data_IF_992704740947
#
_entry.id   IF_992704740947
#
_cell.length_a   1.000
_cell.length_b   1.000
_cell.length_c   1.000
_cell.angle_alpha   90.00
_cell.angle_beta   90.00
_cell.angle_gamma   90.00
#
_symmetry.space_group_name_H-M   'P 1'
#
loop_
_entity.id
_entity.type
_entity.pdbx_description
1 polymer ?
#
# COMPACT_ATOMS: atom_id res chain seq x y z
N UNK A 1 -14.93 -3.13 -14.73
CA UNK A 1 -14.31 -1.76 -14.85
C UNK A 1 -13.71 -1.63 -13.65
N UNK A 2 -12.43 0.00 -14.00
CA UNK A 2 -11.52 0.11 -13.26
C UNK A 2 -11.92 1.40 -12.61
N UNK A 3 -11.77 2.17 -11.54
CA UNK A 3 -12.01 3.35 -11.36
C UNK A 3 -10.85 3.80 -10.42
N UNK A 4 -9.94 5.00 -10.82
CA UNK A 4 -8.93 5.87 -10.46
C UNK A 4 -9.44 6.45 -9.04
N UNK A 5 -8.93 6.29 -7.79
CA UNK A 5 -9.66 6.65 -6.73
C UNK A 5 -8.48 7.32 -6.18
N UNK A 6 -7.37 7.98 -6.54
CA UNK A 6 -6.69 8.63 -6.64
C UNK A 6 -5.28 8.65 -7.13
N UNK A 7 -4.99 9.70 -6.97
CA UNK A 7 -3.27 10.13 -8.04
C UNK A 7 -2.54 11.38 -6.97
N UNK A 8 -2.30 11.57 -6.03
CA UNK A 8 -1.72 12.36 -5.49
C UNK A 8 0.25 12.27 -5.56
N UNK A 9 1.01 13.40 -5.47
CA UNK A 9 2.08 14.28 -5.15
C UNK A 9 2.86 13.34 -3.85
N UNK A 10 3.90 13.00 -3.80
CA UNK A 10 4.11 12.33 -2.31
C UNK A 10 5.06 13.40 -2.07
N UNK A 11 4.67 14.56 -0.64
CA UNK A 11 5.35 15.30 -0.39
C UNK A 11 6.47 14.97 0.65
N UNK A 12 7.68 15.05 0.21
CA UNK A 12 8.78 15.22 1.49
C UNK A 12 9.15 13.52 1.23
N UNK A 13 10.10 12.70 1.97
CA UNK A 13 11.02 11.68 1.50
C UNK A 13 10.10 10.79 1.46
N UNK A 14 10.80 9.81 0.33
CA UNK A 14 10.53 8.56 -0.53
C UNK A 14 10.19 6.84 0.56
N UNK A 15 9.81 7.44 1.50
CA UNK A 15 10.31 6.46 2.22
C UNK A 15 8.58 5.94 2.75
N UNK A 16 8.59 4.51 3.32
CA UNK A 16 7.86 3.63 2.60
C UNK A 16 6.72 4.15 3.47
N UNK A 17 7.17 4.65 5.07
CA UNK A 17 6.19 5.08 5.71
C UNK A 17 5.51 6.12 5.54
N UNK A 18 6.32 6.91 4.40
CA UNK A 18 5.45 8.63 3.78
C UNK A 18 4.25 8.09 2.70
N UNK A 19 4.52 7.06 1.92
CA UNK A 19 3.96 6.58 1.01
C UNK A 19 2.83 5.86 1.92
N UNK A 20 2.50 5.17 2.99
CA UNK A 20 1.99 4.46 3.75
C UNK A 20 0.80 5.62 4.18
N UNK A 21 1.44 6.51 4.62
CA UNK A 21 0.33 7.70 5.50
C UNK A 21 -0.20 7.96 4.21
N UNK A 22 0.20 8.01 2.92
CA UNK A 22 -0.28 8.37 1.57
C UNK A 22 -1.40 7.82 1.57
N UNK A 23 -1.03 6.67 1.40
CA UNK A 23 -2.05 5.82 0.48
C UNK A 23 -3.43 5.77 1.85
N UNK A 24 -2.85 5.61 3.31
CA UNK A 24 -3.74 5.24 4.48
C UNK A 24 -4.75 6.63 4.55
N UNK A 25 -4.49 7.94 4.26
CA UNK A 25 -5.50 8.92 3.93
C UNK A 25 -6.40 9.18 2.73
N UNK A 26 -6.26 8.22 2.38
CA UNK A 26 -7.21 8.03 1.02
C UNK A 26 -8.02 6.72 1.15
N UNK A 27 -7.45 5.44 1.85
CA UNK A 27 -8.47 4.78 2.32
C UNK A 27 -9.26 5.39 3.39
N UNK A 28 -9.06 6.39 4.16
CA UNK A 28 -9.86 6.91 5.40
C UNK A 28 -10.68 7.70 4.52
N UNK A 29 -10.13 8.62 3.87
CA UNK A 29 -11.03 9.64 2.72
C UNK A 29 -12.32 9.28 1.90
N UNK A 30 -12.10 7.88 1.55
CA UNK A 30 -13.15 7.15 0.70
C UNK A 30 -13.96 6.17 2.26
N UNK A 31 -13.75 5.82 2.95
CA UNK A 31 -14.12 4.96 4.24
C UNK A 31 -13.83 3.00 3.76
N UNK A 32 -12.59 3.31 3.28
CA UNK A 32 -12.15 2.00 2.31
C UNK A 32 -11.28 1.22 3.63
N UNK A 33 -10.89 1.63 4.61
CA UNK A 33 -9.84 0.86 5.63
C UNK A 33 -10.82 -0.34 5.99
N UNK A 34 -10.00 -1.47 5.76
CA UNK A 34 -10.29 -2.95 6.44
C UNK A 34 -11.24 -3.66 5.32
N UNK A 35 -11.38 -2.59 3.81
CA UNK A 35 -11.90 -3.17 2.22
C UNK A 35 -10.77 -3.77 1.68
N UNK A 36 -9.64 -3.20 1.82
CA UNK A 36 -8.50 -4.11 1.00
C UNK A 36 -7.87 -5.63 1.55
N UNK A 37 -7.89 -5.92 0.08
CA UNK A 37 -7.55 -7.49 0.15
C UNK A 37 -6.18 -7.64 -0.19
N UNK A 38 -5.71 -7.13 -1.29
CA UNK A 38 -4.53 -7.17 -1.51
C UNK A 38 -3.55 -6.01 -2.16
N UNK A 39 -2.23 -5.57 -2.24
CA UNK A 39 -1.50 -4.12 -3.18
C UNK A 39 -0.55 -4.79 -3.52
N UNK A 40 -0.58 -4.48 -5.35
CA UNK A 40 0.36 -5.01 -5.67
C UNK A 40 0.84 -3.60 -6.59
N UNK A 41 2.70 -3.80 -6.19
CA UNK A 41 3.62 -2.65 -6.47
C UNK A 41 4.84 -3.88 -7.51
N UNK A 42 5.92 -2.76 -7.82
CA UNK A 42 6.54 -2.80 -8.42
C UNK A 42 7.94 -3.41 -7.09
N UNK A 43 8.91 -3.87 -7.44
CA UNK A 43 9.95 -5.00 -6.57
C UNK A 43 11.39 -3.90 -5.79
N UNK A 44 10.53 -2.22 -5.60
CA UNK A 44 11.50 -1.62 -5.02
C UNK A 44 11.27 -1.80 -3.30
N UNK A 45 12.43 -1.46 -2.24
CA UNK A 45 12.28 -2.26 -0.89
C UNK A 45 11.72 -1.39 -0.31
N UNK A 46 11.26 -0.57 -0.24
CA UNK A 46 10.60 0.69 0.20
C UNK A 46 9.17 0.55 0.06
N UNK A 47 8.80 -0.77 -1.02
CA UNK A 47 6.97 -0.96 -0.78
C UNK A 47 6.91 -1.79 0.74
N UNK A 48 8.24 -2.42 0.76
CA UNK A 48 8.01 -3.82 1.99
C UNK A 48 7.67 -2.85 3.38
N UNK A 49 8.64 -1.93 3.23
CA UNK A 49 8.52 -1.00 4.43
C UNK A 49 7.13 -0.39 4.85
N UNK A 50 6.58 0.21 3.58
CA UNK A 50 4.86 0.86 3.63
C UNK A 50 4.48 -0.24 4.21
N UNK A 51 4.41 -1.61 3.52
CA UNK A 51 3.05 -2.92 3.63
C UNK A 51 3.48 -2.97 4.79
N UNK A 52 4.58 -2.98 6.14
CA UNK A 52 4.56 -2.83 6.93
C UNK A 52 4.24 -1.86 8.10
N UNK A 53 4.27 -0.41 7.40
CA UNK A 53 3.72 0.52 7.95
C UNK A 53 2.32 0.55 8.20
N UNK A 54 1.63 0.01 6.85
CA UNK A 54 -0.22 -0.41 6.67
C UNK A 54 -0.58 -1.34 7.58
N UNK A 55 0.32 -2.06 7.67
CA UNK A 55 -0.26 -3.04 8.70
C UNK A 55 -0.28 -2.86 9.99
N UNK A 56 0.49 -1.93 10.68
CA UNK A 56 0.63 -1.19 11.74
C UNK A 56 -0.77 -0.51 12.06
N UNK A 57 -1.10 -0.02 11.19
CA UNK A 57 -1.96 1.27 10.75
C UNK A 57 -3.73 0.75 10.95
N UNK A 58 -3.96 -0.74 10.17
CA UNK A 58 -4.73 -1.73 10.69
C UNK A 58 -4.70 -2.17 11.78
N UNK A 59 -3.64 -2.42 12.56
CA UNK A 59 -3.51 -3.06 14.06
C UNK A 59 -4.30 -1.77 15.42
N UNK A 60 -3.88 -0.93 15.02
CA UNK A 60 -4.04 0.07 15.90
C UNK A 60 -5.65 0.24 15.60
N UNK A 61 -6.47 -0.13 14.58
CA UNK A 61 -7.99 0.53 14.53
C UNK A 61 -8.80 -0.89 14.52
N UNK A 62 -7.75 -1.88 15.15
CA UNK A 62 -8.53 -3.71 15.96
C UNK A 62 -9.13 -3.97 14.06
N UNK A 63 -8.04 -3.63 13.14
CA UNK A 63 -8.67 -4.31 11.66
C UNK A 63 -7.50 -5.60 11.67
N UNK A 64 -7.89 -6.38 10.96
CA UNK A 64 -6.78 -7.64 10.85
C UNK A 64 -6.69 -7.37 9.33
N UNK A 65 -5.33 -7.17 8.97
CA UNK A 65 -4.78 -6.75 7.59
C UNK A 65 -3.18 -7.57 7.76
N UNK A 66 -2.62 -8.64 6.84
CA UNK A 66 -1.36 -9.24 7.00
C UNK A 66 -0.94 -8.68 5.92
N UNK A 67 0.64 -7.84 6.00
CA UNK A 67 1.69 -7.47 5.15
C UNK A 67 2.19 -8.06 3.97
N UNK A 68 2.40 -9.58 4.56
CA UNK A 68 3.04 -10.58 4.36
C UNK A 68 1.88 -11.37 2.85
N UNK A 69 0.51 -11.42 3.24
CA UNK A 69 -0.56 -12.24 2.59
C UNK A 69 -1.27 -11.13 1.35
N UNK A 70 -0.68 -9.94 2.00
CA UNK A 70 -1.75 -8.91 0.97
C UNK A 70 -0.95 -7.78 -0.02
N UNK A 71 0.81 -8.47 0.17
CA UNK A 71 1.56 -7.76 -0.70
C UNK A 71 1.84 -8.69 -2.17
N UNK A 72 1.28 -8.09 -3.36
CA UNK A 72 1.69 -8.60 -4.53
C UNK A 72 2.23 -7.86 -5.24
N UNK A 73 3.60 -8.45 -6.27
CA UNK A 73 4.42 -8.04 -6.87
C UNK A 73 3.73 -7.69 -8.56
N UNK A 74 4.43 -6.58 -8.95
CA UNK A 74 3.77 -6.38 -10.50
C UNK A 74 4.22 -7.31 -10.95
N UNK A 75 3.18 -8.09 -12.55
CA UNK A 75 3.92 -8.96 -12.99
C UNK A 75 5.07 -8.47 -13.81
N UNK A 76 4.62 -7.43 -14.41
CA UNK A 76 5.53 -7.20 -15.88
C UNK A 76 6.66 -6.34 -15.30
N UNK A 77 6.97 -6.07 -14.19
CA UNK A 77 8.34 -5.84 -13.47
C UNK A 77 9.27 -6.75 -13.50
N UNK A 78 8.25 -8.30 -12.39
CA UNK A 78 9.21 -9.07 -12.09
C UNK A 78 9.69 -9.96 -13.96
N UNK A 79 8.34 -9.77 -14.84
CA UNK A 79 9.38 -10.41 -16.26
C UNK A 79 10.59 -10.00 -16.60
N UNK A 80 10.52 -8.26 -16.27
CA UNK A 80 11.53 -7.51 -16.85
C UNK A 80 12.89 -7.65 -16.14
N UNK A 81 12.85 -8.57 -14.99
CA UNK A 81 14.07 -8.66 -13.84
C UNK A 81 14.49 -10.03 -14.07
N UNK A 82 14.11 -11.03 -14.95
CA UNK A 82 13.69 -12.16 -15.09
C UNK A 82 14.92 -12.80 -16.18
#
# INVERSE_FOLDING_TARGET
EELLIDFRELVGEHSGENMAEAVWATLELYGLIGRIIAIVMDNASNNNTMMTSLERQHQKQDIYFSAEDAHMQCMPHTIHLA
#
